data_IF_506542552908
#
_entry.id   IF_506542552908
#
_cell.length_a   1.000
_cell.length_b   1.000
_cell.length_c   1.000
_cell.angle_alpha   90.00
_cell.angle_beta   90.00
_cell.angle_gamma   90.00
#
_symmetry.space_group_name_H-M   'P 1'
#
loop_
_entity.id
_entity.type
_entity.pdbx_description
1 polymer ?
#
# COMPACT_ATOMS: atom_id res chain seq x y z
N UNK A 1 5.90 -11.62 -1.96
CA UNK A 1 4.30 -12.05 -2.23
C UNK A 1 3.40 -11.37 -3.38
N UNK A 2 2.32 -12.21 -3.46
CA UNK A 2 2.15 -12.59 -4.64
C UNK A 2 -0.11 -12.72 -4.69
N UNK A 3 -0.72 -11.73 -4.63
CA UNK A 3 -1.87 -11.68 -4.01
C UNK A 3 -2.59 -11.41 -4.53
N UNK A 4 -4.10 -11.50 -4.52
CA UNK A 4 -4.99 -10.61 -5.20
C UNK A 4 -5.81 -10.08 -3.65
N UNK A 5 -5.63 -8.87 -3.75
CA UNK A 5 -6.44 -7.92 -2.51
C UNK A 5 -6.94 -6.89 -3.00
N UNK A 6 -8.45 -6.21 -2.27
CA UNK A 6 -9.25 -5.17 -2.73
C UNK A 6 -9.14 -4.35 -1.29
N UNK A 7 -9.36 -2.82 -1.70
CA UNK A 7 -8.43 -1.72 -1.22
C UNK A 7 -9.78 -0.59 -1.58
N UNK A 8 -10.57 0.08 -0.41
CA UNK A 8 -11.76 0.99 -0.37
C UNK A 8 -11.08 1.98 0.83
N UNK A 9 -10.71 3.26 0.03
CA UNK A 9 -10.51 3.88 0.64
C UNK A 9 -11.48 5.14 0.89
N UNK A 10 -12.15 5.76 1.98
CA UNK A 10 -13.24 6.61 2.34
C UNK A 10 -12.76 7.72 3.37
N UNK A 11 -13.08 9.30 2.68
CA UNK A 11 -13.07 10.32 3.29
C UNK A 11 -14.09 10.05 4.59
N UNK A 12 -13.57 11.30 5.78
CA UNK A 12 -14.54 11.66 7.00
C UNK A 12 -15.50 11.77 6.84
N UNK A 13 -16.04 12.03 5.78
CA UNK A 13 -17.73 12.17 5.46
C UNK A 13 -18.35 10.93 4.61
N UNK A 14 -17.52 9.51 4.29
CA UNK A 14 -17.93 8.43 3.83
C UNK A 14 -18.25 8.03 2.52
N UNK A 15 -17.82 8.93 1.89
CA UNK A 15 -17.22 9.09 0.39
C UNK A 15 -16.36 8.42 -0.21
N UNK A 16 -16.39 7.78 -1.41
CA UNK A 16 -15.37 6.60 -1.66
C UNK A 16 -13.90 7.31 -2.39
N UNK A 17 -13.16 7.28 -2.31
CA UNK A 17 -11.80 8.68 -2.58
C UNK A 17 -10.59 7.69 -3.56
N UNK A 18 -10.55 6.39 -3.06
CA UNK A 18 -9.74 5.26 -3.80
C UNK A 18 -10.52 3.91 -4.31
N UNK A 19 -10.04 3.28 -4.80
CA UNK A 19 -10.18 1.65 -5.33
C UNK A 19 -11.90 1.46 -5.27
N UNK A 20 -12.08 0.04 -4.77
CA UNK A 20 -13.27 -0.11 -4.75
C UNK A 20 -13.61 -1.41 -3.60
N UNK A 21 -14.60 -1.56 -3.11
CA UNK A 21 -15.04 -2.70 -2.48
C UNK A 21 -15.33 -3.99 -2.46
N UNK A 22 -15.57 -4.23 -3.93
CA UNK A 22 -16.00 -5.25 -4.79
C UNK A 22 -15.08 -5.93 -5.25
N UNK A 23 -14.41 -5.49 -6.02
CA UNK A 23 -13.21 -5.53 -7.39
C UNK A 23 -11.90 -5.88 -6.70
N UNK A 24 -11.25 -7.06 -6.51
CA UNK A 24 -10.05 -7.46 -5.85
C UNK A 24 -8.87 -6.68 -7.30
N UNK A 25 -7.82 -7.15 -7.24
CA UNK A 25 -6.46 -6.69 -7.54
C UNK A 25 -5.27 -7.39 -7.47
N UNK A 26 -4.77 -7.88 -8.51
CA UNK A 26 -3.49 -8.17 -8.48
C UNK A 26 -2.24 -7.62 -7.58
N UNK A 27 -1.79 -7.87 -6.67
CA UNK A 27 -0.36 -7.22 -6.19
C UNK A 27 0.38 -8.55 -6.06
N UNK A 28 1.21 -7.88 -6.51
CA UNK A 28 2.84 -7.93 -6.21
C UNK A 28 3.80 -7.03 -5.53
N UNK A 29 4.36 -7.53 -4.18
CA UNK A 29 5.07 -7.00 -2.92
C UNK A 29 6.05 -7.79 -2.64
N UNK A 30 7.31 -6.72 -2.47
CA UNK A 30 8.23 -7.18 -1.54
C UNK A 30 8.61 -6.63 -0.36
N UNK A 31 7.78 -7.43 0.61
CA UNK A 31 7.97 -7.15 2.15
C UNK A 31 9.06 -7.46 2.84
N UNK A 32 9.60 -6.35 4.03
CA UNK A 32 10.98 -6.97 4.49
C UNK A 32 10.81 -6.82 6.00
N UNK A 33 11.11 -8.06 6.35
CA UNK A 33 10.97 -8.06 7.73
C UNK A 33 12.28 -7.85 8.54
N UNK A 34 12.21 -7.64 9.65
CA UNK A 34 13.79 -7.90 10.59
C UNK A 34 13.55 -8.22 12.30
N UNK A 35 14.34 -8.67 12.38
CA UNK A 35 14.22 -9.09 13.84
C UNK A 35 15.84 -8.79 14.44
N UNK A 36 15.71 -7.81 15.52
CA UNK A 36 16.75 -7.93 16.27
C UNK A 36 17.15 -8.87 17.45
N UNK A 37 18.51 -10.09 16.68
CA UNK A 37 18.47 -11.19 17.07
C UNK A 37 19.43 -11.18 18.41
N UNK A 38 20.02 -10.15 18.99
CA UNK A 38 20.63 -9.80 20.27
C UNK A 38 20.14 -9.59 21.21
N UNK A 39 18.33 -9.83 21.39
CA UNK A 39 17.53 -10.13 21.92
C UNK A 39 16.61 -11.39 22.34
N UNK A 40 16.90 -11.83 23.24
CA UNK A 40 16.35 -13.16 23.66
C UNK A 40 14.89 -13.75 23.06
N UNK A 41 13.85 -12.09 23.22
CA UNK A 41 12.55 -12.50 23.02
C UNK A 41 12.48 -11.84 21.39
N UNK A 42 13.70 -11.77 20.71
CA UNK A 42 13.56 -11.09 19.42
C UNK A 42 12.50 -11.66 18.51
N UNK A 43 11.40 -11.27 18.49
CA UNK A 43 10.71 -11.28 17.26
C UNK A 43 11.05 -10.90 15.61
N UNK A 44 10.41 -11.68 14.30
CA UNK A 44 10.48 -10.91 13.24
C UNK A 44 8.80 -9.71 13.31
N UNK A 45 9.43 -8.70 12.62
CA UNK A 45 8.53 -7.76 12.46
C UNK A 45 8.63 -7.01 10.79
N UNK A 46 7.62 -6.84 10.42
CA UNK A 46 7.49 -5.76 9.24
C UNK A 46 8.50 -4.93 9.59
N UNK A 47 9.56 -4.69 8.56
CA UNK A 47 10.01 -3.19 8.58
C UNK A 47 10.18 -2.49 7.18
N UNK A 48 9.85 -3.11 6.19
CA UNK A 48 9.93 -1.83 5.26
C UNK A 48 8.80 -2.66 4.00
N UNK A 49 8.45 -2.24 2.69
CA UNK A 49 8.34 -2.16 1.63
C UNK A 49 9.31 -1.73 0.81
N UNK A 50 10.32 -2.51 -0.57
CA UNK A 50 10.81 -2.28 -1.37
C UNK A 50 9.58 -1.94 -2.95
N UNK A 51 10.00 -0.86 -3.58
CA UNK A 51 8.96 -0.70 -4.34
C UNK A 51 10.31 -0.55 -5.76
N UNK A 52 10.20 -1.45 -6.45
CA UNK A 52 11.21 -1.65 -7.42
C UNK A 52 10.88 -0.63 -8.66
N UNK A 53 12.09 -0.39 -9.71
CA UNK A 53 11.58 1.28 -10.37
C UNK A 53 10.64 0.51 -11.42
N UNK A 54 10.56 -0.49 -11.87
CA UNK A 54 9.89 -1.13 -13.33
C UNK A 54 8.46 -1.58 -13.10
N UNK A 55 8.21 -1.64 -11.39
CA UNK A 55 6.57 -1.34 -11.04
C UNK A 55 5.62 -0.50 -12.02
N UNK A 56 4.54 -0.42 -12.68
CA UNK A 56 3.37 0.22 -12.88
C UNK A 56 3.24 0.99 -11.52
N UNK A 57 3.09 2.51 -11.89
CA UNK A 57 2.32 3.24 -11.03
C UNK A 57 0.43 2.90 -10.11
N UNK A 58 1.03 2.75 -9.06
CA UNK A 58 -0.78 2.88 -8.16
C UNK A 58 -1.90 3.36 -8.79
N UNK A 59 -2.92 2.75 -9.17
CA UNK A 59 -4.27 3.58 -9.43
C UNK A 59 -3.95 4.86 -8.91
N UNK A 60 -4.54 5.88 -9.59
CA UNK A 60 -5.21 7.31 -9.05
C UNK A 60 -6.18 7.52 -8.40
N UNK A 61 -6.53 8.71 -7.22
CA UNK A 61 -7.43 8.47 -7.24
C UNK A 61 -9.01 8.85 -8.04
N UNK A 62 -9.92 8.67 -7.17
CA UNK A 62 -11.01 9.62 -7.78
C UNK A 62 -11.25 11.16 -7.94
N UNK A 63 -10.96 11.51 -7.20
CA UNK A 63 -10.98 13.03 -7.24
C UNK A 63 -9.64 14.30 -7.58
N UNK A 64 -10.16 14.72 -8.56
CA UNK A 64 -9.30 15.87 -9.62
C UNK A 64 -8.39 16.98 -8.66
N UNK A 65 -7.15 16.94 -9.04
CA UNK A 65 -6.68 18.40 -8.13
C UNK A 65 -5.80 19.03 -9.20
N UNK A 66 -5.88 20.43 -8.24
CA UNK A 66 -5.42 21.25 -8.99
C UNK A 66 -3.71 21.71 -8.48
N UNK A 67 -2.87 21.74 -8.88
CA UNK A 67 -1.21 21.67 -8.75
C UNK A 67 -1.07 23.23 -9.14
N UNK A 68 -0.87 23.83 -7.97
CA UNK A 68 -0.71 25.29 -8.17
C UNK A 68 0.65 25.82 -7.76
N UNK A 69 1.33 26.40 -8.39
CA UNK A 69 2.08 26.64 -8.75
C UNK A 69 2.97 27.81 -7.64
N UNK A 70 3.78 27.48 -6.26
CA UNK A 70 4.38 29.00 -5.23
C UNK A 70 5.13 28.53 -5.20
#
# INVERSE_FOLDING_TARGET
>A
MHTKQKLAVYDRFGHLILGSETEPREVIEYVVFENHIAVVDGMWRLHDKVYPRWVPPKQGTHITYELSEF
#
